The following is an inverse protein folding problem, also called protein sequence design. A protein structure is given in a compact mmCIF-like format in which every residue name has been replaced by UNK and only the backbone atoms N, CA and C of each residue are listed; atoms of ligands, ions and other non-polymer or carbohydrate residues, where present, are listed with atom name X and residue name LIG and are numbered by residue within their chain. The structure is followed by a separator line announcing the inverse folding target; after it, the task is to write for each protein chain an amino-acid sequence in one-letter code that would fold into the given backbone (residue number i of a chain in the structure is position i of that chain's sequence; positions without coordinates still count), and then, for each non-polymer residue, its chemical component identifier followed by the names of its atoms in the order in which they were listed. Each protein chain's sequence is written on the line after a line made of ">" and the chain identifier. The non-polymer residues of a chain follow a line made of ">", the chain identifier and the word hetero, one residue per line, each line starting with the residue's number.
data_IF_747751336574
#
_entry.id   IF_747751336574
#
_cell.length_a   1.000
_cell.length_b   1.000
_cell.length_c   1.000
_cell.angle_alpha   90.00
_cell.angle_beta   90.00
_cell.angle_gamma   90.00
#
_symmetry.space_group_name_H-M   'P 1'
#
loop_
_entity.id
_entity.type
_entity.pdbx_description
1 polymer ?
#
# COMPACT_ATOMS: atom_id res chain seq x y z
N UNK A 1 -3.16 11.55 -32.58
CA UNK A 1 -3.03 11.84 -30.75
C UNK A 1 -1.65 10.83 -30.66
N UNK A 2 -0.70 10.88 -30.04
CA UNK A 2 0.26 9.65 -29.74
C UNK A 2 -0.59 9.70 -27.76
N UNK A 3 -0.66 8.59 -28.07
CA UNK A 3 -1.27 8.04 -26.77
C UNK A 3 -0.03 7.63 -26.05
N UNK A 4 0.31 8.43 -24.86
CA UNK A 4 1.20 8.02 -24.18
C UNK A 4 1.43 7.11 -23.60
N UNK A 5 1.51 6.18 -23.83
CA UNK A 5 1.85 4.45 -23.53
C UNK A 5 2.04 4.65 -22.09
N UNK A 6 1.19 4.44 -20.87
CA UNK A 6 1.46 4.87 -19.56
C UNK A 6 2.35 3.80 -19.58
N UNK A 7 3.62 4.29 -19.06
CA UNK A 7 4.58 3.40 -18.37
C UNK A 7 4.49 2.60 -18.04
N UNK A 8 4.42 1.03 -17.95
CA UNK A 8 3.96 -0.03 -17.22
C UNK A 8 4.24 0.00 -16.10
N UNK A 9 5.91 0.69 -15.18
CA UNK A 9 5.71 0.73 -13.89
C UNK A 9 5.27 2.42 -13.17
N UNK A 10 4.20 2.65 -14.40
CA UNK A 10 3.32 4.08 -13.69
C UNK A 10 2.33 2.89 -13.25
N UNK A 11 1.99 2.31 -13.75
CA UNK A 11 0.43 1.77 -12.98
C UNK A 11 1.01 0.82 -11.64
N UNK A 12 2.05 0.41 -12.03
CA UNK A 12 2.43 -0.61 -10.51
C UNK A 12 2.88 1.10 -9.30
N UNK A 13 3.19 1.98 -10.24
CA UNK A 13 3.66 3.26 -8.68
C UNK A 13 2.05 3.18 -8.29
N UNK A 14 1.08 3.59 -9.52
CA UNK A 14 -0.35 4.39 -9.01
C UNK A 14 -0.81 2.74 -7.75
N UNK A 15 -0.71 1.66 -7.96
CA UNK A 15 -1.22 0.75 -7.12
C UNK A 15 -0.52 0.05 -5.80
N UNK A 16 0.61 0.69 -5.31
CA UNK A 16 1.95 0.86 -4.85
C UNK A 16 1.47 2.11 -3.86
N UNK A 17 1.27 3.13 -4.76
CA UNK A 17 0.40 4.33 -3.90
C UNK A 17 -0.63 4.26 -3.07
N UNK A 18 -1.62 3.48 -3.86
CA UNK A 18 -3.24 3.17 -3.25
C UNK A 18 -3.09 2.07 -2.10
N UNK A 19 -2.35 1.22 -2.08
CA UNK A 19 -1.82 0.55 -1.24
C UNK A 19 -1.58 0.99 0.31
N UNK A 20 -0.18 1.44 0.15
CA UNK A 20 0.47 2.48 1.03
C UNK A 20 -0.55 3.15 1.56
N UNK A 21 -1.51 3.87 0.65
CA UNK A 21 -2.96 4.94 1.74
C UNK A 21 -3.51 4.16 2.17
N UNK A 22 -3.88 2.83 2.05
CA UNK A 22 -4.66 2.20 2.28
C UNK A 22 -3.77 1.41 4.15
N UNK A 23 -2.47 1.01 3.66
CA UNK A 23 -2.11 0.67 4.95
C UNK A 23 -1.93 1.76 6.41
N UNK A 24 -1.49 3.30 5.64
CA UNK A 24 -1.44 4.52 6.40
C UNK A 24 -2.91 4.62 6.94
N UNK A 25 -4.04 4.09 6.68
CA UNK A 25 -5.16 4.75 6.80
C UNK A 25 -5.55 3.32 8.12
N UNK A 26 -5.01 2.23 7.83
CA UNK A 26 -5.09 1.00 8.65
C UNK A 26 -3.93 1.24 10.15
N UNK A 27 -2.90 1.76 9.83
CA UNK A 27 -2.08 2.06 11.02
C UNK A 27 -2.82 3.16 12.23
N UNK A 28 -3.45 4.29 11.12
CA UNK A 28 -4.45 5.12 12.28
C UNK A 28 -5.27 4.54 12.94
N UNK A 29 -6.01 3.60 12.45
CA UNK A 29 -6.92 3.02 12.97
C UNK A 29 -6.34 1.73 13.67
N UNK A 30 -5.66 1.26 14.32
CA UNK A 30 -4.17 0.21 14.81
C UNK A 30 -4.20 1.27 15.76
N UNK A 31 -3.56 2.54 15.58
CA UNK A 31 -3.46 3.31 17.09
C UNK A 31 -4.55 3.91 17.69
N UNK A 32 -5.73 4.37 17.08
CA UNK A 32 -6.92 4.95 17.82
C UNK A 32 -7.52 3.70 18.44
N UNK A 33 -7.40 2.55 17.98
CA UNK A 33 -7.81 1.42 19.03
C UNK A 33 -6.77 0.81 19.96
N UNK A 34 -6.04 0.95 19.80
CA UNK A 34 -4.77 0.75 21.06
C UNK A 34 -4.60 1.96 21.77
N UNK A 35 -5.31 3.15 21.43
CA UNK A 35 -5.18 4.42 22.60
C UNK A 35 -6.64 4.08 23.77
N UNK A 36 -7.63 3.49 22.58
CA UNK A 36 -8.77 3.20 23.38
C UNK A 36 -8.89 1.92 24.33
N UNK A 37 -7.94 0.73 24.06
CA UNK A 37 -7.70 -0.51 24.86
C UNK A 37 -9.03 -1.78 24.23
N UNK A 38 -8.92 -1.15 23.02
CA UNK A 38 -9.47 -2.00 21.88
C UNK A 38 -8.31 -3.06 20.79
N UNK A 39 -7.46 -3.96 21.95
CA UNK A 39 -6.21 -4.75 21.44
C UNK A 39 -6.81 -5.50 20.48
N UNK A 40 -7.65 -6.26 20.09
CA UNK A 40 -8.68 -7.19 19.14
C UNK A 40 -8.68 -6.75 17.86
N UNK A 41 -9.46 -5.26 17.70
CA UNK A 41 -9.57 -4.43 16.75
C UNK A 41 -8.28 -3.59 15.90
N UNK A 42 -7.57 -3.59 17.14
CA UNK A 42 -6.04 -2.97 16.68
C UNK A 42 -5.60 -3.80 16.09
N UNK A 43 -5.01 -5.36 16.59
CA UNK A 43 -4.69 -6.45 15.95
C UNK A 43 -5.27 -6.44 14.62
N UNK A 44 -6.27 -6.52 13.83
CA UNK A 44 -7.01 -6.70 13.12
C UNK A 44 -6.22 -5.60 12.14
N UNK A 45 -6.24 -4.21 12.21
CA UNK A 45 -5.75 -3.22 11.47
C UNK A 45 -4.47 -2.90 11.25
N UNK A 46 -4.05 -3.34 12.46
CA UNK A 46 -2.10 -3.75 11.83
C UNK A 46 -1.83 -4.56 11.23
N UNK A 47 -2.48 -6.13 11.43
CA UNK A 47 -2.01 -7.03 10.21
C UNK A 47 -2.81 -6.67 9.03
N UNK A 48 -3.68 -6.05 8.67
CA UNK A 48 -4.61 -5.77 6.97
C UNK A 48 -3.30 -4.50 6.74
N UNK A 49 -2.78 -3.67 7.32
CA UNK A 49 -1.38 -2.41 7.07
C UNK A 49 -0.49 -3.37 6.70
N UNK A 50 -0.27 -4.21 7.24
CA UNK A 50 1.02 -5.14 7.00
C UNK A 50 1.09 -5.85 5.84
N UNK A 51 0.04 -6.48 5.26
CA UNK A 51 -0.75 -7.11 4.28
C UNK A 51 -0.57 -6.21 2.82
N UNK A 52 -1.27 -4.96 3.33
CA UNK A 52 -1.22 -3.60 2.07
C UNK A 52 0.12 -3.32 2.25
N UNK A 53 0.95 -3.00 3.26
CA UNK A 53 2.38 -2.49 3.19
C UNK A 53 3.41 -4.16 1.93
N UNK A 54 3.04 -4.83 2.43
CA UNK A 54 3.35 -6.15 1.61
C UNK A 54 3.47 -5.87 -0.09
N UNK A 55 1.85 -6.08 0.05
CA UNK A 55 1.07 -5.50 -1.92
C UNK A 55 1.97 -4.37 -2.81
N UNK A 56 2.15 -3.12 -1.89
CA UNK A 56 2.82 -1.77 -1.96
C UNK A 56 4.05 -2.19 -2.32
N UNK A 57 5.21 -3.10 -1.60
CA UNK A 57 6.57 -2.86 -1.61
C UNK A 57 6.29 -4.44 -2.97
N UNK A 58 5.55 -5.11 -3.19
CA UNK A 58 5.34 -6.02 -4.38
C UNK A 58 5.26 -5.06 -6.02
N UNK A 59 4.20 -4.29 -5.74
CA UNK A 59 4.05 -2.85 -6.85
C UNK A 59 5.44 -2.19 -6.88
N UNK A 60 6.25 -1.96 -5.76
CA UNK A 60 7.14 -0.96 -6.18
C UNK A 60 8.42 -1.75 -6.68
N UNK A 61 8.85 -2.81 -6.41
CA UNK A 61 9.14 -3.19 -6.87
C UNK A 61 8.96 -4.01 -8.67
N UNK A 62 8.01 -4.65 -8.37
CA UNK A 62 7.91 -4.42 -10.11
C UNK A 62 7.71 -3.40 -11.18
N UNK A 63 7.22 -1.95 -10.50
CA UNK A 63 7.83 -1.03 -10.94
C UNK A 63 9.05 -0.82 -11.12
N UNK A 64 10.45 -1.03 -9.89
CA UNK A 64 11.80 -0.41 -10.08
C UNK A 64 11.88 -1.31 -11.69
N UNK A 65 11.70 -2.49 -11.58
CA UNK A 65 11.94 -3.71 -12.48
C UNK A 65 11.52 -3.27 -14.08
N UNK A 66 10.48 -2.90 -13.98
CA UNK A 66 9.96 -2.41 -15.66
C UNK A 66 10.21 -1.22 -15.85
N UNK A 67 10.76 -0.25 -15.10
CA UNK A 67 11.64 1.41 -15.03
C UNK A 67 12.89 0.85 -16.27
N UNK A 68 13.44 -0.28 -15.34
CA UNK A 68 15.13 -0.60 -16.65
C UNK A 68 14.44 -1.75 -17.67
N UNK A 69 13.08 -1.50 -18.25
CA UNK A 69 12.83 -2.01 -19.47
C UNK A 69 12.69 -0.99 -20.46
#
# INVERSE_FOLDING_TARGET
>A
MADKAKHPASEHHHQAAAHHHAAAHHHHAAAHHHDIGEHAEAKQHATAAHEHSEKAHAHTKTAHEQSHK
#
